data_IF_917955168511
#
_entry.id   IF_917955168511
#
_cell.length_a   1.000
_cell.length_b   1.000
_cell.length_c   1.000
_cell.angle_alpha   90.00
_cell.angle_beta   90.00
_cell.angle_gamma   90.00
#
_symmetry.space_group_name_H-M   'P 1'
#
loop_
_entity.id
_entity.type
_entity.pdbx_description
1 polymer ?
#
# COMPACT_ATOMS: atom_id res chain seq x y z
N UNK A 1 -10.04 -3.51 -18.73
CA UNK A 1 -11.47 -2.96 -18.91
C UNK A 1 -11.99 -3.06 -17.30
N UNK A 2 -13.15 -2.30 -16.93
CA UNK A 2 -13.68 -2.58 -15.60
C UNK A 2 -14.70 -3.34 -15.23
N UNK A 3 -15.33 -4.05 -14.83
CA UNK A 3 -16.03 -5.23 -15.03
C UNK A 3 -17.55 -5.10 -14.77
N UNK A 4 -18.36 -5.41 -15.72
CA UNK A 4 -19.31 -4.15 -16.22
C UNK A 4 -20.57 -4.99 -15.03
N UNK A 5 -20.55 -5.91 -14.72
CA UNK A 5 -21.29 -6.79 -13.68
C UNK A 5 -20.80 -5.89 -12.44
N UNK A 6 -19.85 -4.98 -11.89
CA UNK A 6 -20.29 -4.46 -10.74
C UNK A 6 -20.37 -3.02 -11.02
N UNK A 7 -21.78 -2.31 -10.80
CA UNK A 7 -22.50 -1.25 -11.13
C UNK A 7 -23.04 -1.36 -9.33
N UNK A 8 -22.91 0.32 -9.60
CA UNK A 8 -23.74 1.40 -8.55
C UNK A 8 -24.84 1.95 -9.12
N UNK A 9 -26.30 1.36 -8.43
CA UNK A 9 -27.53 1.99 -9.03
C UNK A 9 -27.05 3.51 -8.70
N UNK A 10 -27.07 4.73 -9.87
CA UNK A 10 -27.47 5.79 -9.65
C UNK A 10 -28.88 6.34 -9.51
N UNK A 11 -29.04 7.33 -8.79
CA UNK A 11 -30.22 8.06 -8.27
C UNK A 11 -30.63 8.62 -10.09
N UNK A 12 -30.15 8.81 -10.92
CA UNK A 12 -30.22 9.10 -12.51
C UNK A 12 -30.61 7.98 -13.25
N UNK A 13 -30.34 6.77 -12.79
CA UNK A 13 -30.72 5.14 -13.85
C UNK A 13 -29.36 5.11 -14.73
N UNK A 14 -28.16 5.82 -14.72
CA UNK A 14 -27.30 5.78 -14.99
C UNK A 14 -26.25 4.61 -14.12
N UNK A 15 -26.28 3.32 -14.48
CA UNK A 15 -25.19 2.16 -14.22
C UNK A 15 -23.61 2.60 -14.14
N UNK A 16 -22.62 3.39 -13.24
CA UNK A 16 -21.90 3.48 -13.36
C UNK A 16 -21.03 2.47 -13.03
N UNK A 17 -19.72 2.20 -13.80
CA UNK A 17 -19.33 0.87 -12.98
C UNK A 17 -18.41 0.87 -11.58
N UNK A 18 -17.95 0.13 -11.08
CA UNK A 18 -17.12 0.56 -9.55
C UNK A 18 -15.80 0.00 -9.96
N UNK A 19 -14.96 0.51 -9.45
CA UNK A 19 -13.48 0.24 -9.35
C UNK A 19 -12.71 0.15 -8.26
N UNK A 20 -12.62 -1.35 -7.89
CA UNK A 20 -12.46 -1.68 -6.94
C UNK A 20 -10.62 -1.90 -7.13
N UNK A 21 -10.17 -1.30 -5.45
CA UNK A 21 -8.93 -0.40 -5.48
C UNK A 21 -8.52 -1.98 -4.29
N UNK A 22 -7.59 -2.57 -4.56
CA UNK A 22 -6.61 -3.40 -3.23
C UNK A 22 -5.28 -2.88 -2.42
N UNK A 23 -5.47 -1.89 -1.20
CA UNK A 23 -4.34 -1.40 -0.57
C UNK A 23 -3.56 -2.87 0.15
N UNK A 24 -2.76 -3.17 -0.89
CA UNK A 24 -1.34 -4.16 -0.19
C UNK A 24 0.33 -2.80 0.56
N UNK A 25 0.12 -4.12 1.82
CA UNK A 25 1.66 -2.80 2.84
C UNK A 25 1.39 -4.12 3.81
N UNK A 26 2.63 -2.97 3.95
CA UNK A 26 3.33 -4.10 5.44
C UNK A 26 2.53 -4.41 6.34
N UNK A 27 2.23 -5.54 7.05
CA UNK A 27 1.69 -5.49 8.29
C UNK A 27 2.33 -5.56 9.72
N UNK A 28 2.81 -7.49 9.11
CA UNK A 28 4.04 -8.05 10.63
C UNK A 28 5.09 -7.11 10.86
N UNK A 29 4.87 -6.77 12.30
CA UNK A 29 6.10 -6.00 12.52
C UNK A 29 6.11 -4.39 12.98
N UNK A 30 4.77 -3.92 12.01
CA UNK A 30 4.52 -2.58 12.63
C UNK A 30 3.58 -2.34 13.69
N UNK A 31 3.13 -1.28 14.07
CA UNK A 31 1.93 -0.62 14.90
C UNK A 31 0.64 -0.29 13.84
N UNK A 32 -0.37 -0.38 14.64
CA UNK A 32 -1.87 -0.38 14.08
C UNK A 32 -1.90 1.02 13.22
N UNK A 33 -1.25 2.05 14.00
CA UNK A 33 -1.14 3.19 13.39
C UNK A 33 -0.33 3.59 11.96
N UNK A 34 0.43 2.95 11.68
CA UNK A 34 1.65 2.97 11.05
C UNK A 34 0.88 2.33 10.05
N UNK A 35 0.16 0.72 9.84
CA UNK A 35 -0.51 0.11 8.88
C UNK A 35 -1.70 0.58 8.78
N UNK A 36 -2.72 1.58 9.63
CA UNK A 36 -3.68 2.37 8.97
C UNK A 36 -3.38 3.91 8.34
N UNK A 37 -2.81 4.45 8.88
CA UNK A 37 -2.53 5.93 8.35
C UNK A 37 -2.74 6.07 6.93
N UNK A 38 -1.61 5.75 6.12
CA UNK A 38 -1.31 5.79 4.76
C UNK A 38 -2.77 5.41 3.93
N UNK A 39 -3.33 4.12 4.81
CA UNK A 39 -4.71 3.24 4.14
C UNK A 39 -6.01 4.77 4.39
N UNK A 40 -6.37 4.69 5.32
CA UNK A 40 -6.80 6.14 5.99
C UNK A 40 -6.55 7.26 5.14
N UNK A 41 -5.68 7.85 5.07
CA UNK A 41 -5.51 8.83 4.25
C UNK A 41 -6.12 8.86 2.51
N UNK A 42 -5.78 7.79 1.98
CA UNK A 42 -6.41 7.52 1.02
C UNK A 42 -7.50 7.39 0.33
N UNK A 43 -8.42 6.75 1.54
CA UNK A 43 -9.68 6.45 2.22
C UNK A 43 -10.58 7.30 1.78
N UNK A 44 -10.25 8.25 3.07
CA UNK A 44 -10.75 9.57 3.24
C UNK A 44 -10.92 10.49 1.98
N UNK A 45 -9.48 10.83 1.83
CA UNK A 45 -9.62 12.11 0.30
C UNK A 45 -10.47 10.96 -0.93
N UNK A 46 -10.87 10.02 -0.85
CA UNK A 46 -11.40 9.75 -1.93
C UNK A 46 -13.10 9.44 -1.64
N UNK A 47 -13.10 9.38 -0.16
CA UNK A 47 -14.98 9.04 0.42
C UNK A 47 -15.74 10.61 0.26
N UNK A 48 -14.37 11.74 0.80
CA UNK A 48 -15.11 13.58 0.75
C UNK A 48 -15.38 13.78 -0.67
N UNK A 49 -14.42 13.18 -1.37
CA UNK A 49 -14.74 13.29 -2.70
C UNK A 49 -16.48 13.13 -3.45
N UNK A 50 -16.99 12.85 -3.20
CA UNK A 50 -18.37 12.03 -3.21
C UNK A 50 -19.15 13.46 -3.96
N UNK A 51 -18.69 14.33 -3.39
CA UNK A 51 -19.97 15.39 -3.78
C UNK A 51 -19.75 16.42 -5.39
N UNK A 52 -18.71 16.02 -5.79
CA UNK A 52 -17.87 16.77 -6.75
C UNK A 52 -17.58 15.94 -8.21
N UNK A 53 -18.52 15.08 -8.78
CA UNK A 53 -17.81 14.12 -10.08
C UNK A 53 -17.17 12.97 -9.50
N UNK A 54 -17.78 12.38 -8.50
CA UNK A 54 -16.75 11.26 -7.88
C UNK A 54 -16.64 10.12 -8.55
N UNK A 55 -15.60 9.64 -8.89
CA UNK A 55 -15.38 8.10 -9.01
C UNK A 55 -15.78 7.02 -8.50
N UNK A 56 -17.02 6.21 -8.64
CA UNK A 56 -17.23 5.42 -7.80
C UNK A 56 -16.18 4.48 -7.43
N UNK A 57 -15.00 4.49 -6.42
CA UNK A 57 -13.73 3.88 -5.94
C UNK A 57 -14.38 3.25 -4.56
N UNK A 58 -13.97 1.66 -4.68
CA UNK A 58 -14.54 0.80 -3.68
C UNK A 58 -13.27 0.21 -3.12
N UNK A 59 -12.98 0.47 -1.53
CA UNK A 59 -11.30 -0.27 -1.32
C UNK A 59 -11.38 -1.36 -0.95
N UNK A 60 -10.45 -2.44 -1.07
CA UNK A 60 -10.82 -3.42 -0.78
C UNK A 60 -9.14 -3.78 0.31
N UNK A 61 -9.32 -3.95 1.57
CA UNK A 61 -8.35 -4.03 2.03
C UNK A 61 -7.64 -5.42 2.69
N UNK A 62 -6.66 -6.01 3.28
CA UNK A 62 -6.25 -6.83 3.57
C UNK A 62 -6.35 -7.09 5.60
N UNK A 63 -6.63 -5.43 5.86
CA UNK A 63 -7.19 -5.77 7.56
C UNK A 63 -8.66 -5.41 7.62
N UNK A 64 -9.42 -5.24 6.84
CA UNK A 64 -11.32 -5.09 6.99
C UNK A 64 -11.38 -7.11 7.54
N UNK A 65 -10.87 -7.26 7.86
CA UNK A 65 -11.44 -9.10 8.42
C UNK A 65 -10.09 -9.20 9.64
N UNK A 66 -9.24 -8.21 10.40
CA UNK A 66 -8.49 -8.80 11.31
C UNK A 66 -9.38 -7.71 12.58
N UNK A 67 -9.76 -8.29 13.39
CA UNK A 67 -9.82 -7.62 14.80
C UNK A 67 -9.01 -6.90 15.06
N UNK A 68 -9.10 -5.51 15.47
CA UNK A 68 -7.95 -4.51 15.85
C UNK A 68 -7.74 -4.72 17.07
N UNK A 69 -7.72 -5.66 18.19
CA UNK A 69 -7.92 -5.62 19.64
C UNK A 69 -6.50 -6.50 20.02
N UNK A 70 -6.22 -6.78 19.06
CA UNK A 70 -4.79 -7.96 19.16
C UNK A 70 -3.59 -7.58 18.40
N UNK A 71 -3.04 -6.29 18.65
CA UNK A 71 -1.44 -6.28 18.19
C UNK A 71 -0.84 -6.08 19.44
N UNK A 72 0.03 -7.35 19.00
CA UNK A 72 1.25 -7.38 19.66
C UNK A 72 2.27 -7.03 19.20
N UNK A 73 3.64 -7.22 19.69
CA UNK A 73 4.75 -6.61 19.29
C UNK A 73 5.56 -7.30 18.22
N UNK A 74 4.91 -8.44 17.79
CA UNK A 74 4.75 -9.09 15.94
C UNK A 74 4.10 -8.69 15.21
N UNK A 75 3.07 -7.50 15.48
CA UNK A 75 1.66 -7.12 14.38
C UNK A 75 0.72 -7.45 14.24
N UNK A 76 -0.35 -7.48 13.76
CA UNK A 76 -1.71 -7.76 13.90
C UNK A 76 -1.86 -9.48 14.06
N UNK A 77 -2.19 -9.73 15.34
CA UNK A 77 -2.71 -11.31 15.22
C UNK A 77 -3.95 -11.25 14.53
N UNK A 78 -3.87 -12.10 13.44
CA UNK A 78 -5.03 -12.69 12.84
C UNK A 78 -5.53 -13.92 13.72
N UNK A 79 -7.31 -13.75 14.00
CA UNK A 79 -7.73 -14.75 14.19
C UNK A 79 -8.09 -16.09 13.27
N UNK A 80 -7.50 -15.88 11.96
CA UNK A 80 -7.63 -16.49 10.62
C UNK A 80 -6.43 -17.14 10.29
N UNK A 81 -6.70 -18.89 9.93
CA UNK A 81 -5.81 -19.43 9.97
C UNK A 81 -4.33 -19.17 8.47
N UNK A 82 -3.41 -19.23 8.72
CA UNK A 82 -2.37 -18.44 7.98
C UNK A 82 -2.58 -18.92 6.58
N UNK A 83 -3.26 -20.38 5.73
CA UNK A 83 -3.48 -20.28 5.08
C UNK A 83 -4.86 -19.81 4.65
N UNK A 84 -5.72 -19.61 5.13
CA UNK A 84 -6.72 -18.51 4.67
C UNK A 84 -6.61 -17.06 4.85
N UNK A 85 -5.70 -16.55 5.21
CA UNK A 85 -5.38 -15.52 4.44
C UNK A 85 -4.77 -14.98 3.84
N UNK A 86 -3.97 -16.08 3.05
CA UNK A 86 -3.48 -16.30 1.41
C UNK A 86 -4.48 -16.15 0.41
N UNK A 87 -5.64 -17.30 1.14
CA UNK A 87 -6.58 -17.44 -0.06
C UNK A 87 -7.44 -16.24 -0.21
N UNK A 88 -7.42 -15.45 1.16
CA UNK A 88 -8.14 -14.41 1.11
C UNK A 88 -7.47 -12.83 0.60
N UNK A 89 -6.14 -13.20 0.43
CA UNK A 89 -5.62 -11.81 -0.04
C UNK A 89 -5.30 -12.44 -1.87
N UNK A 90 -5.41 -13.46 -2.13
CA UNK A 90 -5.35 -13.93 -3.38
C UNK A 90 -6.87 -13.15 -4.20
N UNK A 91 -7.75 -13.95 -3.25
CA UNK A 91 -9.31 -13.91 -3.80
C UNK A 91 -9.03 -12.14 -4.17
N UNK A 92 -8.94 -11.16 -2.70
CA UNK A 92 -8.85 -10.20 -3.10
C UNK A 92 -8.04 -9.30 -3.94
N UNK A 93 -6.53 -9.79 -4.46
CA UNK A 93 -6.47 -9.30 -5.54
C UNK A 93 -6.63 -9.48 -6.80
N UNK A 94 -7.44 -10.55 -7.17
CA UNK A 94 -8.13 -11.51 -8.32
C UNK A 94 -9.28 -10.25 -8.22
N UNK A 95 -10.52 -9.75 -6.86
CA UNK A 95 -11.80 -9.12 -7.28
C UNK A 95 -11.21 -7.82 -7.87
N UNK A 96 -9.51 -7.20 -7.21
CA UNK A 96 -9.61 -5.58 -7.64
C UNK A 96 -9.32 -5.13 -8.58
N UNK A 97 -9.57 -3.99 -9.34
CA UNK A 97 -9.23 -3.31 -10.51
C UNK A 97 -7.99 -2.96 -10.56
N UNK A 98 -7.40 -2.49 -9.90
CA UNK A 98 -6.46 -1.49 -9.17
C UNK A 98 -5.93 -2.01 -7.98
N UNK A 99 -4.34 -2.35 -8.06
CA UNK A 99 -3.28 -2.83 -6.24
C UNK A 99 -2.99 -1.36 -6.29
N UNK A 100 -2.97 -0.98 -5.09
CA UNK A 100 -1.45 -0.07 -4.37
C UNK A 100 -0.72 -0.82 -3.70
N UNK A 101 0.05 -1.03 -3.40
CA UNK A 101 1.05 -1.30 -2.90
C UNK A 101 2.14 -0.64 -2.44
N UNK A 102 1.96 -0.70 -1.04
CA UNK A 102 2.71 0.38 -0.43
C UNK A 102 4.02 0.23 0.14
N UNK A 103 5.43 0.00 -0.36
CA UNK A 103 6.53 -0.87 -0.44
C UNK A 103 7.56 0.40 0.73
N UNK A 104 6.72 1.31 1.08
CA UNK A 104 7.56 1.66 2.78
C UNK A 104 7.86 1.20 3.64
N UNK A 105 9.45 0.99 3.66
CA UNK A 105 10.08 0.31 4.73
C UNK A 105 10.07 1.24 5.94
N UNK A 106 9.38 1.05 7.03
CA UNK A 106 9.14 1.75 8.31
C UNK A 106 10.27 1.83 8.89
N UNK A 107 11.50 2.89 9.06
CA UNK A 107 12.81 2.71 10.25
C UNK A 107 12.11 2.38 11.80
N UNK A 108 12.36 1.78 12.44
CA UNK A 108 12.07 1.70 13.88
C UNK A 108 12.70 2.95 14.56
N UNK A 109 12.04 3.35 15.05
CA UNK A 109 11.89 4.36 15.79
C UNK A 109 13.56 4.76 16.74
N UNK A 110 14.45 5.12 16.71
CA UNK A 110 16.07 5.56 17.08
C UNK A 110 17.03 5.19 16.28
N UNK A 111 16.25 4.57 14.98
CA UNK A 111 17.15 4.40 13.74
C UNK A 111 17.78 5.67 13.41
N UNK A 112 17.11 6.97 13.11
CA UNK A 112 17.52 7.94 12.76
C UNK A 112 18.36 8.66 13.30
N UNK A 113 18.34 8.45 14.89
CA UNK A 113 19.75 8.77 15.76
C UNK A 113 20.60 8.17 15.64
N UNK A 114 20.95 6.50 15.20
CA UNK A 114 21.86 6.11 14.78
C UNK A 114 22.84 6.31 13.69
N UNK A 115 21.87 6.73 12.91
CA UNK A 115 21.82 6.91 11.39
C UNK A 115 22.85 8.26 10.87
N UNK A 116 22.52 9.47 11.88
CA UNK A 116 22.44 10.83 11.99
C UNK A 116 24.31 11.08 12.37
N UNK A 117 24.95 11.27 11.13
CA UNK A 117 26.40 11.45 11.84
C UNK A 117 26.73 12.58 12.32
N UNK A 118 25.58 14.06 12.64
CA UNK A 118 26.64 15.29 13.13
C UNK A 118 26.84 14.94 15.01
N UNK A 119 26.81 13.59 15.59
CA UNK A 119 27.44 13.82 16.79
C UNK A 119 28.95 13.05 17.15
N UNK A 120 29.47 13.53 17.70
CA UNK A 120 31.00 13.04 18.04
C UNK A 120 30.94 11.82 19.17
N UNK A 121 30.54 10.99 18.64
CA UNK A 121 29.96 9.45 19.45
C UNK A 121 31.50 9.25 20.09
N UNK A 122 31.35 8.90 21.63
CA UNK A 122 32.64 8.29 22.08
C UNK A 122 32.42 6.22 22.09
N UNK A 123 33.39 6.35 21.99
CA UNK A 123 34.04 4.65 21.60
C UNK A 123 32.41 3.93 21.79
N UNK A 124 31.99 4.12 23.01
CA UNK A 124 31.10 3.20 24.01
C UNK A 124 29.62 3.74 22.88
N UNK A 125 29.14 4.83 22.86
CA UNK A 125 28.02 5.15 21.72
C UNK A 125 28.03 4.64 20.36
N UNK A 126 29.62 4.30 19.92
CA UNK A 126 29.76 3.75 18.36
C UNK A 126 29.48 1.76 18.65
N UNK A 127 29.83 1.89 19.84
CA UNK A 127 29.47 0.19 19.93
C UNK A 127 27.86 -0.26 19.95
N UNK A 128 27.02 0.95 21.12
CA UNK A 128 25.90 0.80 21.66
C UNK A 128 25.00 1.21 19.61
N UNK A 129 25.60 2.11 19.07
CA UNK A 129 24.79 2.25 17.58
C UNK A 129 25.03 0.61 16.79
N UNK A 130 26.32 0.21 17.36
CA UNK A 130 26.58 -0.54 16.13
C UNK A 130 25.86 -1.62 16.56
N UNK A 131 25.46 -2.38 17.72
CA UNK A 131 24.46 -3.24 18.14
C UNK A 131 23.22 -2.89 18.36
N UNK A 132 22.66 -2.02 18.23
CA UNK A 132 21.32 -1.23 17.75
C UNK A 132 21.04 -1.66 16.16
N UNK A 133 21.80 -1.22 15.27
CA UNK A 133 21.86 -1.52 13.86
C UNK A 133 21.84 -2.54 13.71
N UNK A 134 22.89 -3.76 14.07
CA UNK A 134 22.82 -5.16 13.97
C UNK A 134 21.39 -5.59 14.30
N UNK A 135 20.76 -5.13 15.08
CA UNK A 135 19.58 -6.05 15.79
C UNK A 135 18.61 -5.51 15.24
N UNK A 136 18.43 -4.59 14.29
CA UNK A 136 17.68 -3.84 13.45
C UNK A 136 17.74 -4.85 12.07
N UNK A 137 19.11 -4.95 11.75
CA UNK A 137 19.29 -6.17 10.21
C UNK A 137 18.50 -7.40 10.69
N UNK A 138 19.23 -7.81 11.72
CA UNK A 138 18.71 -8.99 12.36
C UNK A 138 17.33 -9.13 12.77
N UNK A 139 16.65 -8.33 12.69
CA UNK A 139 15.42 -8.77 13.14
C UNK A 139 14.11 -7.94 12.11
N UNK A 140 14.89 -7.08 10.75
CA UNK A 140 14.17 -7.18 9.69
C UNK A 140 13.40 -8.17 9.03
N UNK A 141 12.09 -8.03 9.29
CA UNK A 141 11.31 -9.07 8.23
C UNK A 141 11.23 -8.50 6.67
N UNK A 142 11.41 -9.12 5.93
CA UNK A 142 11.11 -9.06 5.11
C UNK A 142 9.43 -8.26 4.51
N UNK A 143 9.07 -7.74 3.54
CA UNK A 143 8.01 -7.70 3.38
C UNK A 143 7.04 -8.53 2.10
N UNK A 144 7.05 -9.66 2.51
CA UNK A 144 6.95 -10.74 2.16
C UNK A 144 5.26 -10.73 1.51
N UNK A 145 4.29 -10.48 1.91
CA UNK A 145 3.03 -10.62 1.81
C UNK A 145 2.53 -9.38 0.66
N UNK A 146 3.28 -8.25 1.23
CA UNK A 146 2.84 -6.96 -0.26
C UNK A 146 3.89 -7.53 -1.55
N UNK A 147 4.91 -8.30 -1.15
CA UNK A 147 5.77 -8.47 -2.51
C UNK A 147 4.86 -9.90 -3.54
N UNK A 148 4.35 -10.60 -2.37
CA UNK A 148 3.82 -11.66 -3.14
C UNK A 148 2.40 -11.08 -3.85
N UNK A 149 1.61 -10.13 -3.08
CA UNK A 149 0.07 -9.40 -3.75
C UNK A 149 0.68 -9.07 -4.66
N UNK A 150 1.55 -7.75 -4.93
CA UNK A 150 2.31 -7.41 -6.36
C UNK A 150 2.61 -8.18 -7.23
N UNK A 151 3.47 -9.02 -6.76
CA UNK A 151 3.72 -10.53 -7.99
C UNK A 151 1.97 -11.35 -8.61
N UNK A 152 1.28 -11.62 -7.69
CA UNK A 152 -0.04 -11.89 -8.69
C UNK A 152 -0.47 -10.80 -8.88
N UNK A 153 -0.56 -9.48 -8.79
CA UNK A 153 -1.02 -8.60 -9.39
C UNK A 153 -0.77 -8.21 -10.57
N UNK A 154 0.55 -8.24 -11.01
CA UNK A 154 1.77 -8.21 -12.04
C UNK A 154 1.23 -9.26 -13.19
N UNK A 155 1.25 -10.50 -12.72
CA UNK A 155 1.04 -11.23 -13.28
C UNK A 155 -0.60 -12.01 -13.69
N UNK A 156 -1.45 -11.12 -13.04
CA UNK A 156 -2.97 -11.15 -13.34
C UNK A 156 -3.31 -9.96 -14.48
N UNK A 157 -1.94 -8.98 -14.76
CA UNK A 157 -1.91 -7.92 -15.67
C UNK A 157 -2.98 -6.90 -14.97
N UNK A 158 -2.73 -6.70 -13.40
CA UNK A 158 -3.77 -5.88 -12.89
C UNK A 158 -2.69 -4.28 -12.88
N UNK A 159 -3.20 -3.05 -13.20
CA UNK A 159 -2.61 -2.07 -12.79
C UNK A 159 -2.40 -2.13 -11.86
N UNK A 160 -0.73 -1.60 -11.66
CA UNK A 160 -0.16 -1.24 -10.32
C UNK A 160 0.41 -0.12 -9.66
N UNK A 161 0.07 0.69 -8.51
CA UNK A 161 0.70 1.73 -8.00
C UNK A 161 1.55 1.63 -6.81
N UNK A 162 2.99 2.14 -7.02
CA UNK A 162 3.63 1.47 -5.85
C UNK A 162 4.34 3.15 -5.55
N UNK A 163 4.11 3.12 -3.76
CA UNK A 163 4.10 3.86 -2.89
C UNK A 163 5.50 3.54 -2.58
N UNK A 164 6.71 4.25 -2.94
CA UNK A 164 8.09 4.46 -2.48
C UNK A 164 9.03 4.45 -1.12
N UNK A 165 7.95 5.45 -0.32
CA UNK A 165 8.36 5.76 0.69
C UNK A 165 9.41 7.30 0.66
N UNK A 166 10.36 7.19 0.08
CA UNK A 166 11.26 8.12 -0.56
C UNK A 166 11.59 8.48 -1.84
N UNK A 167 12.06 9.82 -2.54
CA UNK A 167 12.99 9.82 -3.46
C UNK A 167 14.04 8.73 -4.23
N UNK A 168 14.71 8.63 -3.06
CA UNK A 168 15.70 7.56 -3.35
C UNK A 168 15.27 6.21 -3.56
N UNK A 169 13.93 5.63 -3.21
CA UNK A 169 13.54 4.47 -3.22
C UNK A 169 13.13 4.22 -4.49
N UNK A 170 12.16 5.90 -4.52
CA UNK A 170 11.13 5.70 -6.34
C UNK A 170 12.38 5.10 -6.84
N UNK A 171 13.56 6.04 -7.08
CA UNK A 171 14.84 5.73 -8.17
C UNK A 171 14.79 4.27 -8.03
N UNK A 172 15.38 3.67 -7.21
CA UNK A 172 15.45 2.29 -7.06
C UNK A 172 14.35 1.46 -7.74
N UNK A 173 13.16 1.59 -7.46
CA UNK A 173 12.11 0.86 -7.99
C UNK A 173 11.78 0.67 -9.52
N UNK A 174 12.03 2.12 -10.05
CA UNK A 174 12.04 2.50 -11.37
C UNK A 174 12.94 1.88 -12.44
N UNK A 175 14.03 1.40 -11.36
CA UNK A 175 14.99 0.58 -12.50
C UNK A 175 14.76 -0.55 -11.90
N UNK A 176 14.53 -0.80 -11.23
CA UNK A 176 14.52 -3.01 -10.51
C UNK A 176 13.45 -3.46 -11.84
N UNK A 177 14.08 -4.33 -12.12
CA UNK A 177 13.60 -5.28 -13.42
C UNK A 177 11.97 -5.68 -13.79
N UNK A 178 12.13 -6.12 -12.29
CA UNK A 178 10.52 -6.04 -11.74
C UNK A 178 9.32 -4.97 -11.74
N UNK A 179 10.08 -4.33 -10.95
CA UNK A 179 9.08 -3.23 -10.05
C UNK A 179 9.01 -1.86 -11.06
N UNK A 180 9.39 -1.63 -12.15
CA UNK A 180 9.32 -0.96 -13.56
C UNK A 180 8.05 -1.25 -14.21
N UNK A 181 7.69 -2.71 -14.07
CA UNK A 181 6.84 -2.90 -14.58
C UNK A 181 4.83 -2.04 -13.90
N UNK A 182 5.41 -1.77 -13.04
CA UNK A 182 4.06 -1.35 -12.18
C UNK A 182 3.56 -0.24 -12.98
N UNK A 183 2.26 0.20 -13.22
CA UNK A 183 1.54 1.34 -14.41
C UNK A 183 2.33 2.77 -13.64
N UNK A 184 2.35 3.07 -12.06
CA UNK A 184 2.84 4.22 -11.61
C UNK A 184 3.91 3.76 -10.69
N UNK A 185 4.21 4.34 -10.19
CA UNK A 185 5.44 4.38 -9.06
C UNK A 185 5.74 6.23 -8.90
N UNK A 186 5.41 5.88 -7.68
CA UNK A 186 5.27 7.31 -7.09
C UNK A 186 5.95 7.40 -5.30
N UNK A 187 6.23 8.48 -5.36
CA UNK A 187 7.15 8.63 -3.72
C UNK A 187 6.85 8.32 -2.64
N UNK A 188 5.01 8.88 -2.58
CA UNK A 188 4.69 9.10 -1.55
C UNK A 188 3.05 9.05 -1.91
N UNK A 189 2.21 8.99 -0.64
CA UNK A 189 0.82 8.86 -0.63
C UNK A 189 0.49 10.41 -1.38
N UNK A 190 1.04 11.24 -0.64
CA UNK A 190 0.73 13.01 -1.11
C UNK A 190 0.96 12.80 -2.75
N UNK A 191 1.98 12.61 -3.21
CA UNK A 191 1.98 12.18 -4.85
C UNK A 191 0.66 11.80 -5.36
N UNK A 192 0.53 10.37 -4.85
CA UNK A 192 -0.38 9.80 -5.74
C UNK A 192 -1.94 10.88 -5.15
N UNK A 193 -2.28 11.14 -4.63
CA UNK A 193 -3.73 12.12 -4.19
C UNK A 193 -3.24 13.24 -4.91
N UNK A 194 -1.91 14.53 -5.06
CA UNK A 194 -1.85 15.45 -5.89
C UNK A 194 -2.27 15.11 -7.48
N UNK A 195 -1.93 14.05 -7.86
CA UNK A 195 -1.57 13.67 -9.33
C UNK A 195 -2.64 12.57 -9.82
N UNK A 196 -3.32 12.60 -8.40
CA UNK A 196 -5.15 12.33 -8.61
C UNK A 196 -4.90 10.81 -9.64
N UNK A 197 -3.83 9.81 -9.65
CA UNK A 197 -3.85 9.14 -10.12
C UNK A 197 -4.79 7.59 -10.17
N UNK A 198 -5.40 7.84 -9.05
CA UNK A 198 -6.98 6.46 -9.23
C UNK A 198 -7.75 7.09 -10.27
N UNK A 199 -7.78 8.54 -10.34
CA UNK A 199 -9.07 9.35 -10.79
C UNK A 199 -8.60 8.87 -12.53
N UNK A 200 -7.17 8.86 -12.84
CA UNK A 200 -6.19 9.24 -14.29
C UNK A 200 -6.99 7.49 -14.75
N UNK A 201 -6.47 6.26 -13.73
CA UNK A 201 -7.15 4.88 -13.75
C UNK A 201 -8.32 4.30 -14.21
N UNK A 202 -9.00 5.12 -13.10
CA UNK A 202 -10.70 4.73 -13.39
C UNK A 202 -10.76 5.32 -14.67
N UNK A 203 -10.87 6.59 -15.45
CA UNK A 203 -10.81 7.18 -16.94
C UNK A 203 -10.36 6.03 -18.16
N UNK A 204 -9.26 5.76 -17.78
CA UNK A 204 -8.49 4.84 -18.65
C UNK A 204 -9.36 3.25 -18.95
N UNK A 205 -9.64 3.08 -17.42
CA UNK A 205 -10.47 1.46 -17.89
C UNK A 205 -11.57 1.62 -18.14
N UNK A 206 -12.57 2.78 -17.71
CA UNK A 206 -13.81 2.72 -17.93
C UNK A 206 -14.26 3.10 -19.76
N UNK A 207 -13.34 3.84 -20.04
CA UNK A 207 -13.34 4.46 -21.51
C UNK A 207 -13.90 5.31 -21.83
N UNK A 208 -14.02 6.32 -20.18
CA UNK A 208 -14.57 7.70 -20.53
C UNK A 208 -14.30 8.39 -21.16
N UNK A 209 -14.39 8.98 -22.48
CA UNK A 209 -13.57 10.04 -22.94
C UNK A 209 -13.03 11.52 -21.93
N UNK A 210 -12.21 11.76 -21.82
CA UNK A 210 -11.61 13.41 -21.72
C UNK A 210 -12.76 14.53 -22.47
N UNK A 211 -13.67 14.95 -21.96
CA UNK A 211 -14.43 16.04 -22.04
C UNK A 211 -13.36 17.28 -21.20
#
# INVERSE_FOLDING_TARGET
>A
MLNPEKKLASSKGIDVPIMYVYLAGRIAGNCIDKCLGWRNKIVSYYADYKGRGAYPISFLDALNSKESDSVDKMGLISAIPPNLIYDKDMMSVKKADVIIANMEDYMEEGLEDVLNPEGKYNHKELVDAYYKLCNVIKNRRPNYGTTMELAWALWLEKPTVLIAGTPERKYILENHPFMKRASVIVRDVDELLEKKWLNILYKSMSGATYE
#
